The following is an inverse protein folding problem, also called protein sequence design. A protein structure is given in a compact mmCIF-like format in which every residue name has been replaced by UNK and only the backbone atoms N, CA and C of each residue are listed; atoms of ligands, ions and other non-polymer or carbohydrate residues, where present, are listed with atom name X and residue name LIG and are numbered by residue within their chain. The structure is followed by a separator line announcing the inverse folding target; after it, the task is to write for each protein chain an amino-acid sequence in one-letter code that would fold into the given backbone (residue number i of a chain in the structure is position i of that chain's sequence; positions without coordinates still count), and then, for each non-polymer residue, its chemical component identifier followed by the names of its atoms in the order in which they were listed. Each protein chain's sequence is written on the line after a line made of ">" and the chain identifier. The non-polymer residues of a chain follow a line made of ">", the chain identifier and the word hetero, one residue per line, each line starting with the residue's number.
data_IF_946490670542
#
_entry.id   IF_946490670542
#
_cell.length_a   1.000
_cell.length_b   1.000
_cell.length_c   1.000
_cell.angle_alpha   90.00
_cell.angle_beta   90.00
_cell.angle_gamma   90.00
#
_symmetry.space_group_name_H-M   'P 1'
#
loop_
_entity.id
_entity.type
_entity.pdbx_description
1 polymer ?
#
# COMPACT_ATOMS: atom_id res chain seq x y z
N UNK A 1 1.50 -3.39 15.61
CA UNK A 1 0.90 -2.32 14.93
C UNK A 1 0.78 -1.18 15.59
N UNK A 2 0.96 -1.43 17.38
CA UNK A 2 0.91 -0.34 18.21
C UNK A 2 2.19 0.40 18.08
N UNK A 3 3.52 -0.28 17.97
CA UNK A 3 4.31 0.59 17.81
C UNK A 3 4.82 1.26 16.65
N UNK A 4 3.97 0.84 15.75
CA UNK A 4 4.20 1.58 14.22
C UNK A 4 3.57 2.95 14.55
N UNK A 5 2.60 2.98 15.49
CA UNK A 5 1.49 4.01 15.39
C UNK A 5 2.35 4.79 16.19
N UNK A 6 3.09 3.79 17.60
CA UNK A 6 4.02 5.23 18.04
C UNK A 6 5.17 5.83 17.80
N UNK A 7 5.62 5.36 16.92
CA UNK A 7 6.65 5.85 15.97
C UNK A 7 6.19 6.62 15.12
N UNK A 8 5.02 6.75 14.33
CA UNK A 8 4.36 7.73 13.29
C UNK A 8 3.84 9.10 14.32
N UNK A 9 3.47 8.62 15.50
CA UNK A 9 3.29 9.42 16.62
C UNK A 9 4.62 10.82 17.07
N UNK A 10 6.17 9.33 17.46
CA UNK A 10 6.97 10.81 17.81
C UNK A 10 7.82 11.30 16.26
N UNK A 11 6.92 11.28 15.48
CA UNK A 11 7.03 11.97 13.88
C UNK A 11 8.51 11.05 13.15
N UNK A 12 8.52 9.64 12.95
CA UNK A 12 9.46 8.98 12.44
C UNK A 12 8.63 8.45 11.63
N UNK A 13 10.15 8.01 10.49
CA UNK A 13 9.34 7.39 9.08
C UNK A 13 9.07 5.71 8.99
N UNK A 14 7.96 5.82 8.53
CA UNK A 14 7.68 4.37 8.22
C UNK A 14 8.01 4.16 6.82
N UNK A 15 8.63 3.07 6.43
CA UNK A 15 8.11 2.42 5.08
C UNK A 15 7.15 0.47 5.78
N UNK A 16 6.74 0.98 4.55
CA UNK A 16 5.67 -0.45 4.29
C UNK A 16 5.04 -0.89 3.05
N UNK A 17 5.58 -2.11 2.63
CA UNK A 17 4.96 -2.90 1.54
C UNK A 17 3.62 -3.41 1.52
N UNK A 18 2.75 -2.69 1.76
CA UNK A 18 1.28 -2.64 1.49
C UNK A 18 0.70 -4.46 0.49
N UNK A 19 1.25 -4.58 -0.03
CA UNK A 19 0.42 -5.87 -0.81
C UNK A 19 1.15 -7.07 0.11
N UNK A 20 1.75 -7.06 0.80
CA UNK A 20 1.99 -8.24 1.86
C UNK A 20 2.83 -9.23 1.51
N UNK A 21 3.14 -9.59 0.14
CA UNK A 21 4.09 -10.75 -0.59
C UNK A 21 5.15 -10.09 -2.23
N UNK A 22 6.05 -10.42 -1.61
CA UNK A 22 6.92 -10.02 -3.07
C UNK A 22 6.08 -10.56 -4.29
N UNK A 23 5.45 -9.80 -5.35
CA UNK A 23 5.19 -10.43 -6.36
C UNK A 23 6.25 -9.71 -7.54
N UNK A 24 7.25 -10.65 -8.03
CA UNK A 24 8.39 -10.81 -9.05
C UNK A 24 7.84 -10.11 -10.73
N UNK A 25 6.55 -10.85 -10.46
CA UNK A 25 5.86 -10.40 -11.94
C UNK A 25 5.10 -8.77 -12.37
N UNK A 26 5.49 -8.91 -13.75
CA UNK A 26 5.56 -7.27 -13.95
C UNK A 26 3.91 -7.31 -14.25
N UNK A 27 3.13 -7.45 -13.31
CA UNK A 27 1.54 -7.30 -12.85
C UNK A 27 1.00 -6.12 -12.77
N UNK A 28 -0.35 -5.45 -13.01
CA UNK A 28 -0.69 -4.31 -12.28
C UNK A 28 -0.88 -4.86 -10.86
N UNK A 29 -0.73 -3.62 -10.07
CA UNK A 29 -0.68 -3.91 -8.50
C UNK A 29 -2.23 -4.10 -8.02
N UNK A 30 -1.66 -5.36 -7.30
CA UNK A 30 -3.07 -6.24 -6.73
C UNK A 30 -3.59 -5.29 -5.78
N UNK A 31 -4.90 -5.90 -5.12
CA UNK A 31 -5.48 -5.23 -4.02
C UNK A 31 -4.62 -5.34 -2.76
N UNK A 32 -4.28 -4.33 -2.30
CA UNK A 32 -3.46 -3.92 -1.01
C UNK A 32 -4.41 -4.22 0.23
N UNK A 33 -3.46 -4.97 1.31
CA UNK A 33 -3.62 -5.18 2.74
C UNK A 33 -3.79 -3.92 3.25
N UNK A 34 -5.03 -4.52 4.35
CA UNK A 34 -5.76 -2.85 4.89
C UNK A 34 -4.57 -2.40 6.20
N UNK A 35 -3.61 -3.02 6.44
CA UNK A 35 -2.60 -2.66 7.34
C UNK A 35 -2.41 -1.22 7.61
N UNK A 36 -1.63 -1.12 5.82
CA UNK A 36 -1.22 0.65 5.79
C UNK A 36 -2.81 1.37 6.46
N UNK A 37 -3.81 1.06 5.73
CA UNK A 37 -5.13 2.03 5.40
C UNK A 37 -5.37 2.19 7.07
N UNK A 38 -4.93 1.13 7.97
CA UNK A 38 -5.34 0.88 9.08
C UNK A 38 -4.56 1.96 10.21
N UNK A 39 -3.30 1.95 9.74
CA UNK A 39 -2.24 2.88 10.13
C UNK A 39 -2.57 4.18 10.09
N UNK A 40 -2.34 4.79 9.03
CA UNK A 40 -3.13 6.17 8.52
C UNK A 40 -4.81 6.68 9.28
N UNK A 41 -5.31 5.66 9.39
CA UNK A 41 -6.87 5.63 10.16
C UNK A 41 -6.74 6.07 11.35
N UNK A 42 -5.75 5.04 11.74
CA UNK A 42 -5.84 5.42 13.28
C UNK A 42 -4.66 6.21 13.97
N UNK A 43 -3.55 7.25 12.91
CA UNK A 43 -2.60 8.20 13.82
C UNK A 43 -3.44 8.96 13.66
N UNK A 44 -2.74 9.08 15.68
CA UNK A 44 -3.51 10.92 15.91
C UNK A 44 -3.16 12.00 15.16
N UNK A 45 -2.47 12.35 13.97
CA UNK A 45 -1.73 12.99 13.49
C UNK A 45 -1.96 12.31 12.40
N UNK A 46 -2.53 12.79 11.21
CA UNK A 46 -2.74 12.10 9.94
C UNK A 46 -1.14 12.06 9.02
N UNK A 47 -0.90 10.80 8.91
CA UNK A 47 0.62 11.11 8.11
C UNK A 47 0.59 11.45 6.70
N UNK A 48 1.43 12.10 5.87
CA UNK A 48 1.95 12.20 4.69
C UNK A 48 2.62 10.96 4.03
N UNK A 49 1.38 10.22 3.05
CA UNK A 49 1.92 8.77 2.58
C UNK A 49 2.89 9.64 0.92
N UNK A 50 3.92 8.71 1.20
CA UNK A 50 4.96 9.03 -0.08
C UNK A 50 4.37 7.75 -1.04
N UNK A 51 3.95 7.65 -2.12
CA UNK A 51 4.56 6.20 -2.70
C UNK A 51 5.50 6.01 -3.44
N UNK A 52 6.23 4.84 -3.30
CA UNK A 52 7.16 4.27 -3.93
C UNK A 52 7.37 3.29 -4.92
N UNK A 53 7.45 3.30 -5.79
CA UNK A 53 7.81 2.16 -7.02
C UNK A 53 9.09 1.38 -7.22
N UNK A 54 9.48 0.63 -7.32
CA UNK A 54 10.69 -0.04 -7.81
C UNK A 54 10.78 -1.22 -8.45
N UNK A 55 11.51 -0.85 -9.49
CA UNK A 55 11.59 -2.09 -10.93
C UNK A 55 13.33 -2.88 -10.80
N UNK A 56 13.52 -4.01 -11.41
CA UNK A 56 14.78 -4.01 -11.62
C UNK A 56 15.25 -5.58 -10.29
N UNK A 57 14.63 -5.05 -8.94
CA UNK A 57 15.00 -6.68 -7.69
C UNK A 57 14.82 -7.65 -8.37
N UNK A 58 13.51 -7.83 -8.79
CA UNK A 58 13.34 -9.06 -9.50
C UNK A 58 14.22 -9.49 -10.44
N UNK A 59 15.13 -9.09 -10.97
CA UNK A 59 16.24 -9.25 -11.61
C UNK A 59 17.49 -9.58 -10.80
N UNK A 60 17.77 -8.76 -9.59
CA UNK A 60 18.79 -9.22 -8.74
C UNK A 60 18.83 -10.16 -8.12
N UNK A 61 17.64 -10.44 -8.05
CA UNK A 61 17.37 -11.69 -7.04
C UNK A 61 16.32 -12.62 -7.67
N UNK A 62 16.25 -13.15 -8.42
CA UNK A 62 15.20 -14.11 -9.07
C UNK A 62 14.48 -15.07 -8.45
N UNK A 63 13.31 -14.96 -7.93
CA UNK A 63 12.70 -16.19 -7.04
C UNK A 63 12.90 -17.98 -7.45
N UNK A 64 12.77 -17.67 -8.97
CA UNK A 64 13.03 -19.03 -10.11
C UNK A 64 14.55 -18.84 -11.09
N UNK A 65 15.28 -19.14 -10.37
CA UNK A 65 16.62 -18.92 -10.52
C UNK A 65 16.73 -20.73 -11.96
N UNK A 66 17.29 -21.74 -11.04
CA UNK A 66 17.69 -22.81 -11.85
C UNK A 66 16.78 -23.76 -10.81
N UNK A 67 16.60 -24.75 -11.38
CA UNK A 67 15.49 -25.66 -11.11
C UNK A 67 14.46 -25.24 -10.23
N UNK A 68 13.34 -24.46 -10.14
CA UNK A 68 12.89 -23.15 -9.25
C UNK A 68 13.58 -23.19 -7.85
N UNK A 69 14.90 -22.99 -7.94
CA UNK A 69 15.44 -22.41 -6.71
C UNK A 69 15.95 -21.29 -6.58
N UNK A 70 15.60 -20.43 -5.82
CA UNK A 70 15.97 -18.56 -5.55
C UNK A 70 17.78 -18.76 -6.00
N UNK A 71 18.33 -18.13 -6.18
CA UNK A 71 20.03 -17.73 -5.92
C UNK A 71 20.45 -17.25 -5.20
N UNK A 72 21.37 -18.14 -4.52
CA UNK A 72 21.90 -18.44 -2.97
C UNK A 72 22.89 -16.32 -2.79
N UNK A 73 22.85 -15.54 -3.92
CA UNK A 73 23.66 -14.12 -4.03
C UNK A 73 23.10 -13.92 -4.67
N UNK A 74 23.07 -12.13 -4.45
CA UNK A 74 22.66 -11.67 -5.85
C UNK A 74 23.52 -11.44 -7.13
N UNK A 75 22.39 -11.23 -7.93
CA UNK A 75 23.21 -11.11 -9.58
C UNK A 75 23.56 -9.84 -9.45
N UNK A 76 24.80 -9.49 -10.14
CA UNK A 76 24.97 -8.45 -10.26
C UNK A 76 25.14 -7.53 -11.62
N UNK A 77 25.02 -6.29 -11.91
CA UNK A 77 25.40 -5.72 -13.01
C UNK A 77 23.40 -5.29 -13.43
N UNK A 78 23.04 -5.21 -12.46
CA UNK A 78 21.08 -5.27 -12.92
C UNK A 78 20.82 -3.88 -12.65
N UNK A 79 20.23 -3.35 -13.99
CA UNK A 79 19.33 -2.08 -13.31
C UNK A 79 18.14 -1.96 -12.90
N UNK A 80 18.51 -0.87 -11.56
CA UNK A 80 17.33 -0.82 -10.54
C UNK A 80 16.76 0.49 -11.03
N UNK A 81 15.73 0.91 -10.91
CA UNK A 81 14.83 1.80 -11.55
C UNK A 81 13.47 2.50 -10.00
N UNK A 82 13.74 3.63 -9.55
CA UNK A 82 13.15 3.94 -8.42
C UNK A 82 12.29 5.19 -9.27
N UNK A 83 11.10 5.15 -8.86
CA UNK A 83 9.84 6.26 -8.91
C UNK A 83 9.13 6.57 -7.49
N UNK A 84 9.49 7.71 -7.40
CA UNK A 84 8.87 8.49 -6.40
C UNK A 84 7.73 8.84 -7.03
N UNK A 85 6.65 9.36 -6.08
CA UNK A 85 5.46 9.97 -6.85
C UNK A 85 5.45 11.38 -5.75
N UNK A 86 4.28 11.66 -6.34
CA UNK A 86 3.76 13.33 -5.25
C UNK A 86 3.07 12.79 -4.12
N UNK A 87 4.04 13.62 -2.39
CA UNK A 87 2.91 13.02 -1.48
C UNK A 87 1.64 13.54 -1.41
N UNK A 88 0.80 12.41 -0.62
CA UNK A 88 -0.86 12.39 -0.40
C UNK A 88 -1.13 12.10 0.90
N UNK A 89 -2.05 13.12 0.64
CA UNK A 89 -2.69 13.75 2.14
C UNK A 89 -4.00 13.19 2.16
N UNK A 90 -4.61 12.75 3.47
CA UNK A 90 -5.89 12.22 3.63
C UNK A 90 -6.71 13.02 4.55
N UNK A 91 -7.77 13.54 3.75
CA UNK A 91 -8.69 13.92 5.03
C UNK A 91 -9.54 13.30 5.78
N UNK A 92 -9.29 12.79 6.63
CA UNK A 92 -9.78 11.44 7.70
C UNK A 92 -11.18 11.64 7.97
N UNK A 93 -12.03 13.41 7.87
CA UNK A 93 -12.73 13.15 8.72
C UNK A 93 -13.99 13.39 7.17
N UNK A 94 -13.33 13.39 5.98
CA UNK A 94 -14.30 13.71 5.07
C UNK A 94 -14.44 12.24 4.58
N UNK A 95 -13.66 11.40 4.58
CA UNK A 95 -13.52 9.72 4.18
C UNK A 95 -14.05 8.88 5.25
N UNK A 96 -14.36 9.27 6.51
CA UNK A 96 -15.42 8.54 7.59
C UNK A 96 -16.94 9.35 7.08
N UNK A 97 -16.88 10.38 6.38
CA UNK A 97 -18.63 11.01 6.33
C UNK A 97 -19.45 10.15 5.27
N UNK A 98 -17.91 9.91 4.24
CA UNK A 98 -18.18 9.17 2.97
C UNK A 98 -18.67 8.12 3.55
N UNK A 99 -17.46 7.11 4.24
CA UNK A 99 -17.83 5.71 4.43
C UNK A 99 -19.24 5.70 5.29
N UNK A 100 -19.66 6.57 6.14
CA UNK A 100 -20.88 6.30 6.97
C UNK A 100 -22.13 6.88 6.02
N UNK A 101 -21.94 7.44 5.04
CA UNK A 101 -22.93 7.66 3.88
C UNK A 101 -23.04 5.97 3.17
N UNK A 102 -22.19 5.70 2.93
CA UNK A 102 -22.24 4.40 1.84
C UNK A 102 -22.52 3.26 2.44
N UNK A 103 -22.06 3.07 4.13
CA UNK A 103 -22.51 1.44 4.98
C UNK A 103 -24.18 1.91 4.97
N UNK A 104 -25.11 2.64 5.18
CA UNK A 104 -26.41 2.87 5.38
C UNK A 104 -27.17 2.11 4.30
N UNK A 105 -26.41 1.84 2.64
CA UNK A 105 -26.64 1.10 2.24
C UNK A 105 -26.42 -0.48 1.71
N UNK A 106 -25.67 -1.55 2.33
CA UNK A 106 -25.01 -2.47 2.71
C UNK A 106 -25.51 -3.13 3.96
N UNK A 107 -26.13 -3.54 4.29
CA UNK A 107 -26.44 -4.96 5.02
C UNK A 107 -25.88 -6.54 4.83
N UNK A 108 -24.41 -6.21 5.17
CA UNK A 108 -24.22 -7.47 4.88
C UNK A 108 -23.21 -7.99 6.50
N UNK A 109 -23.63 -8.26 7.50
CA UNK A 109 -22.70 -8.76 8.71
C UNK A 109 -22.19 -10.14 8.49
N UNK A 110 -20.58 -10.05 8.16
CA UNK A 110 -20.34 -11.17 8.38
C UNK A 110 -18.34 -11.06 8.77
N UNK A 111 -18.03 -11.41 9.99
CA UNK A 111 -16.61 -11.51 10.09
C UNK A 111 -16.36 -11.03 11.56
N UNK A 112 -15.75 -11.63 12.65
CA UNK A 112 -15.26 -10.22 13.54
C UNK A 112 -14.15 -9.45 13.30
N UNK A 113 -14.50 -7.73 13.26
CA UNK A 113 -13.35 -6.89 13.19
C UNK A 113 -13.57 -6.21 14.43
N UNK A 114 -12.40 -6.02 14.97
CA UNK A 114 -12.29 -5.18 16.14
C UNK A 114 -13.11 -3.74 16.25
N UNK A 115 -14.13 -4.03 16.98
CA UNK A 115 -15.52 -3.11 16.78
C UNK A 115 -14.72 -1.96 18.02
N UNK A 116 -13.87 -1.26 17.70
CA UNK A 116 -13.78 -0.39 19.01
C UNK A 116 -12.20 0.37 18.72
N UNK A 117 -11.77 0.41 17.02
CA UNK A 117 -10.21 0.94 16.76
C UNK A 117 -10.51 2.73 16.60
N UNK A 118 -11.95 2.97 15.82
CA UNK A 118 -12.01 3.99 15.32
C UNK A 118 -13.25 4.99 15.46
N UNK A 119 -13.56 5.31 17.29
CA UNK A 119 -14.30 6.06 18.01
C UNK A 119 -15.64 5.98 16.97
N UNK A 120 -16.58 4.90 16.92
CA UNK A 120 -18.04 4.67 17.24
C UNK A 120 -18.51 4.79 15.63
N UNK A 121 -16.83 3.97 14.41
CA UNK A 121 -17.75 4.05 13.03
C UNK A 121 -18.07 2.16 12.96
N UNK A 122 -19.26 1.98 12.41
CA UNK A 122 -19.70 0.68 12.21
C UNK A 122 -19.04 -0.23 11.08
N UNK A 123 -18.83 -1.42 11.46
CA UNK A 123 -18.07 -2.16 10.70
C UNK A 123 -17.44 -2.07 9.21
N UNK A 124 -18.89 -1.66 8.60
CA UNK A 124 -19.24 -1.73 6.92
C UNK A 124 -18.70 -0.37 6.35
N UNK A 125 -18.55 0.94 7.63
CA UNK A 125 -17.90 1.93 7.28
C UNK A 125 -16.55 2.04 7.70
N UNK A 126 -15.86 1.41 8.54
CA UNK A 126 -14.50 0.95 8.86
C UNK A 126 -13.65 0.43 7.20
N UNK A 127 -14.57 -0.86 7.00
CA UNK A 127 -14.02 -1.24 5.93
C UNK A 127 -14.03 0.09 4.16
N UNK A 128 -15.47 0.35 4.33
CA UNK A 128 -15.17 1.66 3.08
C UNK A 128 -14.19 2.98 2.99
N UNK A 129 -14.11 2.85 4.29
CA UNK A 129 -12.70 4.17 4.81
C UNK A 129 -11.52 3.18 4.38
N UNK A 130 -11.50 2.05 4.69
CA UNK A 130 -10.01 1.64 4.58
C UNK A 130 -9.69 0.59 3.09
N UNK A 131 -10.94 1.11 2.51
CA UNK A 131 -11.02 0.30 1.18
C UNK A 131 -10.55 1.46 0.18
N UNK A 132 -10.96 2.88 0.24
CA UNK A 132 -10.76 3.56 -0.39
C UNK A 132 -9.51 4.36 -0.12
N UNK A 133 -9.23 4.47 1.05
CA UNK A 133 -7.46 4.87 1.36
C UNK A 133 -6.22 3.58 0.61
N UNK A 134 -6.90 2.91 0.67
CA UNK A 134 -6.03 1.62 0.23
C UNK A 134 -6.05 1.39 -1.48
N UNK A 135 -7.42 2.11 -1.77
CA UNK A 135 -7.09 2.15 -3.41
C UNK A 135 -6.78 3.47 -4.01
N UNK A 136 -6.74 4.22 -3.12
CA UNK A 136 -6.12 5.95 -3.82
C UNK A 136 -4.73 5.53 -3.51
N UNK A 137 -3.98 4.87 -2.94
CA UNK A 137 -2.83 4.36 -2.52
C UNK A 137 -2.55 3.52 -3.66
N UNK A 138 -2.93 2.80 -3.98
CA UNK A 138 -2.89 1.52 -5.17
C UNK A 138 -3.13 2.10 -6.60
N UNK A 139 -4.23 3.40 -6.75
CA UNK A 139 -4.19 4.05 -8.48
C UNK A 139 -2.73 4.93 -8.14
N UNK A 140 -1.93 5.45 -7.27
CA UNK A 140 -1.24 6.06 -7.10
C UNK A 140 0.26 5.03 -7.78
N UNK A 141 0.38 4.25 -7.22
CA UNK A 141 1.35 3.72 -7.00
C UNK A 141 1.21 2.13 -8.25
N UNK A 142 -0.03 2.05 -9.03
CA UNK A 142 0.21 1.37 -10.30
C UNK A 142 -0.36 3.05 -11.55
N UNK A 143 0.29 4.57 -11.47
CA UNK A 143 0.33 5.14 -12.18
C UNK A 143 1.71 5.87 -12.42
N UNK A 144 2.28 5.65 -11.19
CA UNK A 144 4.22 5.36 -10.79
C UNK A 144 4.66 3.88 -11.98
N UNK A 145 4.07 3.16 -11.33
CA UNK A 145 4.04 1.83 -12.84
C UNK A 145 4.78 2.00 -13.90
N UNK A 146 3.25 2.24 -14.32
CA UNK A 146 3.27 2.76 -15.65
C UNK A 146 4.21 3.49 -16.48
N UNK A 147 4.26 4.64 -15.47
CA UNK A 147 5.42 6.27 -15.38
C UNK A 147 6.79 5.80 -15.56
N UNK A 148 7.11 4.32 -14.84
CA UNK A 148 8.22 4.19 -14.70
C UNK A 148 8.90 3.36 -15.68
N UNK A 149 7.43 2.97 -16.51
CA UNK A 149 7.63 1.72 -17.93
C UNK A 149 8.33 2.59 -19.51
N UNK A 150 7.74 4.02 -19.48
CA UNK A 150 7.95 4.71 -20.37
C UNK A 150 9.03 5.41 -20.57
N UNK A 151 9.62 5.34 -19.80
CA UNK A 151 11.38 5.40 -19.78
C UNK A 151 12.27 4.73 -20.10
N UNK A 152 11.84 3.65 -20.16
CA UNK A 152 12.51 2.59 -20.89
C UNK A 152 12.52 2.67 -22.53
N UNK A 153 13.74 3.30 -22.84
CA UNK A 153 14.33 3.33 -24.43
C UNK A 153 14.77 2.29 -24.62
N UNK A 154 13.75 1.89 -26.02
CA UNK A 154 13.99 0.48 -26.42
C UNK A 154 15.50 0.30 -26.79
N UNK A 155 16.21 -0.79 -26.46
CA UNK A 155 17.58 -1.19 -26.99
C UNK A 155 17.73 -1.06 -28.13
N UNK A 156 18.81 -0.90 -28.57
CA UNK A 156 19.18 -1.08 -30.08
C UNK A 156 20.50 -2.13 -30.10
#
# INVERSE_FOLDING_TARGET
>A
MNEALDRLNEGAWLHTFPEGKVCPEDAPIRRLKWGTASLIARAPVTPIVLPIIHHGFEKVMPENYAFGRRHPIPLWNQEIKIAVGEPMEFNLPELREMALSQSRDSSISGGQWPRTILGGLDEAAQRCMYMTISDHIRSALESLRKFSKSYVKPEQ
#
